data_IF_660995884683
#
_entry.id   IF_660995884683
#
_cell.length_a   1.000
_cell.length_b   1.000
_cell.length_c   1.000
_cell.angle_alpha   90.00
_cell.angle_beta   90.00
_cell.angle_gamma   90.00
#
_symmetry.space_group_name_H-M   'P 1'
#
loop_
_entity.id
_entity.type
_entity.pdbx_description
1 polymer ?
#
# COMPACT_ATOMS: atom_id res chain seq x y z
N UNK A 1 -88.29 2.01 23.58
CA UNK A 1 -88.86 2.07 22.80
C UNK A 1 -88.66 1.61 21.57
N UNK A 2 -89.70 1.24 20.79
CA UNK A 2 -89.70 -0.50 20.71
C UNK A 2 -89.62 -1.47 19.22
N UNK A 3 -89.31 -2.60 19.07
CA UNK A 3 -89.74 -3.35 17.68
C UNK A 3 -90.88 -3.51 17.96
N UNK A 4 -91.08 -3.79 16.31
CA UNK A 4 -91.55 -5.87 16.16
C UNK A 4 -91.13 -6.48 15.30
N UNK A 5 -90.87 -7.74 14.79
CA UNK A 5 -90.73 -9.11 15.52
C UNK A 5 -91.59 -10.43 14.52
N UNK A 6 -90.72 -11.06 14.97
CA UNK A 6 -90.72 -12.44 13.97
C UNK A 6 -91.46 -12.85 12.28
N UNK A 7 -91.23 -13.91 11.55
CA UNK A 7 -91.47 -15.53 12.23
C UNK A 7 -90.46 -15.80 11.35
N UNK A 8 -90.24 -17.37 11.59
CA UNK A 8 -89.63 -18.94 11.07
C UNK A 8 -90.19 -19.41 10.47
N UNK A 9 -90.91 -19.70 9.57
CA UNK A 9 -91.39 -20.76 9.11
C UNK A 9 -92.03 -20.75 7.57
N UNK A 10 -91.36 -20.38 6.53
CA UNK A 10 -91.81 -20.82 4.83
C UNK A 10 -90.54 -21.53 4.65
N UNK A 11 -91.15 -23.30 4.69
CA UNK A 11 -91.14 -23.80 3.42
C UNK A 11 -90.09 -24.30 2.67
N UNK A 12 -89.31 -25.38 2.73
CA UNK A 12 -88.59 -26.22 1.76
C UNK A 12 -89.02 -26.85 0.50
N UNK A 13 -88.69 -26.64 -0.24
CA UNK A 13 -89.32 -27.78 -1.60
C UNK A 13 -90.04 -27.39 -2.79
N UNK A 14 -89.80 -28.06 -4.08
CA UNK A 14 -90.59 -27.53 -5.09
C UNK A 14 -89.21 -26.45 -5.96
N UNK A 15 -89.68 -26.67 -7.41
CA UNK A 15 -89.46 -27.90 -7.94
C UNK A 15 -88.59 -28.07 -9.35
N UNK A 16 -87.93 -29.22 -9.91
CA UNK A 16 -87.60 -29.72 -10.89
C UNK A 16 -86.32 -28.69 -11.63
N UNK A 17 -85.42 -29.53 -11.96
CA UNK A 17 -85.29 -31.39 -13.01
C UNK A 17 -85.10 -29.84 -14.74
N UNK A 18 -84.28 -29.94 -15.19
CA UNK A 18 -84.20 -30.30 -16.81
C UNK A 18 -82.44 -30.04 -16.96
N UNK A 19 -81.85 -30.58 -17.84
CA UNK A 19 -81.55 -32.45 -18.52
C UNK A 19 -80.60 -31.59 -19.47
N UNK A 20 -79.86 -32.69 -19.37
CA UNK A 20 -79.04 -33.30 -20.56
C UNK A 20 -77.28 -33.73 -20.45
N UNK A 21 -77.58 -35.06 -20.37
CA UNK A 21 -76.07 -35.62 -20.82
C UNK A 21 -75.85 -36.57 -22.16
N UNK A 22 -75.27 -37.36 -22.58
CA UNK A 22 -73.66 -36.78 -22.69
C UNK A 22 -73.17 -37.32 -23.81
N UNK A 23 -71.58 -36.89 -23.87
CA UNK A 23 -70.89 -37.41 -25.17
C UNK A 23 -69.82 -37.03 -25.38
N UNK A 24 -68.17 -37.49 -25.62
CA UNK A 24 -67.26 -37.96 -26.54
C UNK A 24 -66.53 -36.46 -26.78
N UNK A 25 -65.43 -36.41 -26.77
CA UNK A 25 -63.95 -36.35 -26.93
C UNK A 25 -63.89 -34.65 -28.09
N UNK A 26 -63.01 -34.58 -28.21
CA UNK A 26 -61.72 -34.11 -28.87
C UNK A 26 -60.54 -33.17 -28.63
N UNK A 27 -60.15 -34.08 -29.09
CA UNK A 27 -58.18 -34.15 -28.65
C UNK A 27 -57.70 -32.43 -29.33
N UNK A 28 -57.05 -31.28 -28.68
CA UNK A 28 -56.53 -30.44 -29.38
C UNK A 28 -54.93 -30.03 -28.80
N UNK A 29 -54.90 -29.63 -29.99
CA UNK A 29 -53.21 -29.44 -29.72
C UNK A 29 -52.23 -27.61 -28.61
N UNK A 30 -51.79 -28.30 -27.38
CA UNK A 30 -51.12 -27.02 -27.33
C UNK A 30 -49.75 -27.19 -26.49
N UNK A 31 -48.82 -28.59 -27.22
CA UNK A 31 -47.48 -28.75 -26.65
C UNK A 31 -46.64 -28.19 -28.01
N UNK A 32 -47.08 -27.20 -28.32
CA UNK A 32 -45.94 -26.58 -29.43
C UNK A 32 -45.49 -25.17 -29.07
N UNK A 33 -46.12 -24.48 -27.83
CA UNK A 33 -45.69 -22.78 -27.76
C UNK A 33 -45.08 -22.43 -26.64
N UNK A 34 -44.72 -23.48 -25.71
CA UNK A 34 -43.51 -23.41 -24.74
C UNK A 34 -42.15 -23.70 -24.79
N UNK A 35 -41.76 -24.32 -26.08
CA UNK A 35 -40.82 -24.79 -26.10
C UNK A 35 -40.45 -24.14 -27.35
N UNK A 36 -41.11 -23.11 -28.25
CA UNK A 36 -40.60 -22.35 -29.02
C UNK A 36 -39.93 -21.09 -28.46
N UNK A 37 -40.28 -20.55 -26.91
CA UNK A 37 -39.96 -19.28 -25.99
C UNK A 37 -38.44 -19.84 -25.45
N UNK A 38 -38.38 -21.19 -24.82
CA UNK A 38 -37.34 -21.58 -24.54
C UNK A 38 -36.09 -21.59 -24.68
N UNK A 39 -35.98 -21.81 -25.80
CA UNK A 39 -34.56 -22.16 -27.00
C UNK A 39 -33.72 -20.69 -26.89
N UNK A 40 -34.89 -19.76 -27.47
CA UNK A 40 -33.87 -18.34 -28.07
C UNK A 40 -33.69 -17.70 -26.63
N UNK A 41 -34.51 -17.82 -25.29
CA UNK A 41 -33.73 -17.42 -23.99
C UNK A 41 -32.66 -18.21 -23.33
N UNK A 42 -32.51 -19.23 -23.95
CA UNK A 42 -31.03 -19.81 -23.93
C UNK A 42 -30.49 -19.73 -24.58
N UNK A 43 -30.40 -19.80 -25.75
CA UNK A 43 -29.29 -18.84 -26.55
C UNK A 43 -28.56 -17.55 -26.14
N UNK A 44 -29.52 -16.80 -25.75
CA UNK A 44 -29.12 -15.39 -25.23
C UNK A 44 -28.43 -15.50 -23.84
N UNK A 45 -28.81 -16.39 -23.00
CA UNK A 45 -28.14 -16.94 -21.68
C UNK A 45 -26.69 -17.11 -21.83
N UNK A 46 -26.74 -18.17 -22.59
CA UNK A 46 -25.55 -19.06 -23.21
C UNK A 46 -24.38 -17.58 -23.97
N UNK A 47 -25.37 -17.08 -24.72
CA UNK A 47 -24.23 -15.96 -25.48
C UNK A 47 -24.04 -15.15 -24.57
N UNK A 48 -24.57 -14.78 -23.82
CA UNK A 48 -24.47 -13.55 -22.70
C UNK A 48 -23.30 -13.92 -21.80
N UNK A 49 -23.43 -15.29 -21.53
CA UNK A 49 -22.34 -16.03 -20.37
C UNK A 49 -20.80 -16.23 -21.04
N UNK A 50 -20.84 -16.57 -22.58
CA UNK A 50 -19.77 -16.69 -23.54
C UNK A 50 -19.03 -15.33 -23.70
N UNK A 51 -19.90 -14.61 -24.38
CA UNK A 51 -19.63 -13.16 -24.08
C UNK A 51 -18.70 -12.50 -22.85
N UNK A 52 -19.34 -12.76 -21.70
CA UNK A 52 -19.18 -12.01 -20.80
C UNK A 52 -17.85 -12.94 -20.32
N UNK A 53 -17.89 -14.25 -20.45
CA UNK A 53 -16.63 -14.80 -20.16
C UNK A 53 -15.25 -14.55 -21.39
N UNK A 54 -15.51 -13.86 -22.59
CA UNK A 54 -14.54 -13.87 -23.10
C UNK A 54 -14.41 -12.49 -22.96
N UNK A 55 -15.12 -11.51 -22.66
CA UNK A 55 -14.61 -10.09 -21.81
C UNK A 55 -14.14 -9.88 -20.90
N UNK A 56 -14.39 -11.18 -20.07
CA UNK A 56 -14.12 -10.81 -18.80
C UNK A 56 -12.34 -11.26 -18.87
N UNK A 57 -12.28 -12.69 -19.61
CA UNK A 57 -10.92 -13.01 -19.49
C UNK A 57 -9.86 -12.09 -20.67
N UNK A 58 -10.76 -11.26 -21.33
CA UNK A 58 -9.95 -10.46 -21.95
C UNK A 58 -9.44 -9.18 -21.37
N UNK A 59 -10.39 -8.67 -20.46
CA UNK A 59 -9.76 -7.17 -20.01
C UNK A 59 -8.98 -7.62 -18.46
N UNK A 60 -8.67 -9.16 -18.31
CA UNK A 60 -7.83 -9.03 -17.31
C UNK A 60 -6.68 -9.23 -17.93
N UNK A 61 -6.13 -9.87 -19.31
CA UNK A 61 -5.23 -9.87 -20.11
C UNK A 61 -4.82 -8.33 -21.02
N UNK A 62 -4.51 -7.50 -19.83
CA UNK A 62 -3.73 -6.35 -20.60
C UNK A 62 -2.49 -6.16 -20.08
N UNK A 63 -2.10 -6.54 -21.26
CA UNK A 63 -0.50 -6.30 -21.67
C UNK A 63 0.10 -5.23 -22.63
N UNK A 64 0.21 -3.81 -22.71
CA UNK A 64 0.27 -2.64 -23.37
C UNK A 64 1.96 -3.17 -23.66
N UNK A 65 2.29 -3.30 -24.92
CA UNK A 65 3.79 -3.95 -25.17
C UNK A 65 5.10 -2.69 -24.99
N UNK A 66 5.83 -3.61 -24.70
CA UNK A 66 6.64 -2.66 -25.09
C UNK A 66 8.32 -3.55 -25.82
N UNK A 67 8.87 -3.40 -26.67
CA UNK A 67 9.72 -3.29 -27.34
C UNK A 67 10.57 -4.26 -27.43
N UNK A 68 11.11 -5.34 -27.86
CA UNK A 68 12.31 -6.53 -28.30
C UNK A 68 13.39 -5.48 -28.59
N UNK A 69 13.85 -5.07 -27.31
CA UNK A 69 15.01 -4.44 -27.04
C UNK A 69 15.50 -4.47 -25.92
N UNK A 70 16.76 -5.10 -25.64
CA UNK A 70 17.50 -5.79 -24.38
C UNK A 70 17.09 -6.40 -23.07
N UNK A 71 17.22 -7.41 -23.10
CA UNK A 71 17.07 -8.28 -21.60
C UNK A 71 17.35 -7.12 -20.47
N UNK A 72 16.04 -6.70 -19.77
CA UNK A 72 16.76 -6.23 -18.25
C UNK A 72 17.00 -7.49 -17.46
N UNK A 73 17.85 -7.18 -16.52
CA UNK A 73 18.38 -8.09 -15.76
C UNK A 73 17.36 -7.80 -14.87
N UNK A 74 16.65 -9.01 -14.01
CA UNK A 74 15.54 -8.29 -13.11
C UNK A 74 15.88 -8.02 -11.98
N UNK A 75 15.76 -6.45 -11.68
CA UNK A 75 15.89 -5.81 -11.38
C UNK A 75 14.79 -4.86 -11.35
N UNK A 76 14.00 -4.43 -10.18
CA UNK A 76 12.32 -3.96 -10.18
C UNK A 76 11.81 -4.86 -9.99
N UNK A 77 10.83 -4.67 -8.80
CA UNK A 77 10.84 -4.35 -7.59
C UNK A 77 10.23 -5.28 -6.50
N UNK A 78 10.71 -5.84 -5.77
CA UNK A 78 10.94 -5.80 -4.46
C UNK A 78 11.29 -4.63 -3.80
N UNK A 79 10.34 -3.80 -3.76
CA UNK A 79 10.74 -2.33 -3.11
C UNK A 79 10.21 -3.11 -1.74
N UNK A 80 12.00 -3.65 -1.08
CA UNK A 80 12.19 -3.86 0.29
C UNK A 80 11.15 -3.19 1.58
N UNK A 81 10.48 -3.63 2.38
CA UNK A 81 9.92 -2.66 3.29
C UNK A 81 10.82 -2.16 4.30
N UNK A 82 10.69 -0.93 3.79
CA UNK A 82 11.35 -0.07 4.58
C UNK A 82 10.68 0.46 6.31
N UNK A 83 11.76 0.90 7.22
CA UNK A 83 10.90 1.29 8.42
C UNK A 83 10.34 3.33 7.90
N UNK A 84 9.37 3.16 8.33
CA UNK A 84 8.82 4.70 8.14
C UNK A 84 9.28 5.53 9.81
N UNK A 85 9.92 6.78 8.98
CA UNK A 85 11.19 7.08 9.86
C UNK A 85 10.28 8.73 9.57
N UNK A 86 9.72 9.29 10.69
CA UNK A 86 9.01 10.42 10.27
C UNK A 86 9.59 12.17 11.11
N UNK A 87 10.00 13.19 10.30
CA UNK A 87 10.11 14.15 11.47
C UNK A 87 9.11 15.42 11.22
N UNK A 88 9.28 16.04 12.23
CA UNK A 88 7.82 16.71 12.14
C UNK A 88 8.57 18.29 12.31
N UNK A 89 8.69 19.32 11.95
CA UNK A 89 9.37 20.62 12.28
C UNK A 89 8.71 21.78 11.92
N UNK A 90 9.01 22.54 11.72
CA UNK A 90 8.69 24.25 11.11
C UNK A 90 9.37 24.73 10.80
N UNK A 91 10.11 25.17 9.59
CA UNK A 91 11.10 25.75 9.00
C UNK A 91 11.66 27.47 9.67
N UNK A 92 11.04 27.84 10.47
CA UNK A 92 11.79 29.33 11.38
C UNK A 92 11.64 28.61 12.80
N UNK A 93 11.83 27.33 13.15
CA UNK A 93 12.00 26.63 14.94
C UNK A 93 13.66 26.66 14.69
N UNK A 94 14.36 27.48 16.07
CA UNK A 94 15.32 27.06 16.34
C UNK A 94 16.01 25.55 16.66
N UNK A 95 14.64 24.89 17.37
CA UNK A 95 14.83 23.61 17.69
C UNK A 95 14.75 22.42 16.39
N UNK A 96 14.21 22.87 15.44
CA UNK A 96 14.24 22.10 13.93
C UNK A 96 15.28 22.39 13.52
N UNK A 97 16.57 23.56 13.48
CA UNK A 97 17.88 23.45 13.12
C UNK A 97 18.61 22.73 13.94
N UNK A 98 18.32 22.47 15.44
CA UNK A 98 19.05 21.41 16.42
C UNK A 98 18.81 20.19 15.82
N UNK A 99 18.03 19.55 15.74
CA UNK A 99 17.18 18.27 15.82
C UNK A 99 17.62 17.72 14.55
N UNK A 100 17.28 18.44 13.02
CA UNK A 100 17.98 18.37 11.30
C UNK A 100 19.21 17.91 11.53
N UNK A 101 20.53 18.82 12.49
CA UNK A 101 21.68 18.66 12.48
C UNK A 101 22.45 17.91 13.21
N UNK A 102 21.98 17.92 14.58
CA UNK A 102 22.54 16.83 15.43
C UNK A 102 21.47 15.51 15.35
N UNK A 103 21.05 15.13 15.06
CA UNK A 103 19.90 14.04 14.99
C UNK A 103 19.98 13.38 13.61
N UNK A 104 18.76 13.65 12.63
CA UNK A 104 18.03 13.66 11.51
C UNK A 104 18.94 13.58 10.53
N UNK A 105 19.69 14.25 10.13
CA UNK A 105 20.98 14.05 8.76
C UNK A 105 21.71 13.05 9.45
N UNK A 106 22.74 13.49 10.37
CA UNK A 106 23.89 12.42 10.69
C UNK A 106 23.67 11.08 10.82
N UNK A 107 21.97 10.88 10.92
CA UNK A 107 21.52 9.04 11.19
C UNK A 107 21.09 8.78 9.32
N UNK A 108 20.14 9.78 8.74
CA UNK A 108 20.24 9.47 7.71
C UNK A 108 21.28 8.97 6.41
N UNK A 109 22.18 9.66 6.87
CA UNK A 109 24.02 9.08 6.02
C UNK A 109 24.33 7.95 6.62
N UNK A 110 23.71 7.21 7.04
CA UNK A 110 23.91 6.20 7.59
C UNK A 110 22.87 4.73 7.55
N UNK A 111 22.01 5.38 7.28
CA UNK A 111 19.97 4.40 6.88
C UNK A 111 19.56 4.61 6.08
N UNK A 112 19.36 5.86 5.02
CA UNK A 112 18.75 6.15 3.87
C UNK A 112 18.11 5.34 3.46
N UNK A 113 18.93 4.11 3.15
CA UNK A 113 18.96 2.67 1.79
C UNK A 113 17.49 2.33 2.77
N UNK A 114 17.22 2.00 4.35
CA UNK A 114 16.54 1.16 4.87
C UNK A 114 15.08 1.79 5.69
N UNK A 115 14.84 3.46 5.35
CA UNK A 115 14.17 3.64 5.97
C UNK A 115 13.23 4.69 5.00
N UNK A 116 12.24 4.60 4.67
CA UNK A 116 10.95 5.84 4.15
C UNK A 116 10.89 6.76 4.89
N UNK A 117 11.78 7.98 4.61
CA UNK A 117 11.93 9.11 5.42
C UNK A 117 10.64 10.41 4.68
N UNK A 118 10.08 11.06 5.86
CA UNK A 118 9.38 12.22 5.55
C UNK A 118 9.65 13.05 6.31
N UNK A 119 9.53 14.71 6.06
CA UNK A 119 9.48 15.65 6.77
C UNK A 119 8.13 15.72 6.36
N UNK A 120 7.43 16.74 7.92
CA UNK A 120 6.18 17.04 7.77
C UNK A 120 6.41 18.43 8.72
N UNK A 121 5.24 19.32 8.40
CA UNK A 121 5.11 20.51 9.16
C UNK A 121 4.01 20.83 9.79
N UNK A 122 3.94 21.58 11.01
CA UNK A 122 3.90 22.14 12.18
C UNK A 122 2.56 23.42 12.19
N UNK A 123 1.39 23.29 12.18
CA UNK A 123 0.80 24.29 12.17
C UNK A 123 -0.77 24.32 12.48
N UNK A 124 -1.43 25.49 11.95
CA UNK A 124 -3.15 25.66 12.67
C UNK A 124 -3.74 25.57 11.24
N UNK A 125 -4.80 24.43 11.13
CA UNK A 125 -5.80 24.73 9.68
C UNK A 125 -6.80 25.90 9.86
N UNK A 126 -7.11 26.83 9.01
CA UNK A 126 -8.64 27.11 9.39
C UNK A 126 -9.70 26.03 9.12
N UNK A 127 -10.93 26.08 10.13
CA UNK A 127 -11.85 24.95 9.77
C UNK A 127 -13.15 25.39 8.37
N UNK A 128 -12.67 26.30 8.23
CA UNK A 128 -13.65 27.06 7.39
C UNK A 128 -13.14 28.04 5.91
N UNK A 129 -11.72 27.74 6.09
CA UNK A 129 -11.18 28.50 4.52
C UNK A 129 -10.07 27.53 4.20
N UNK A 130 -9.60 27.48 3.51
CA UNK A 130 -8.14 26.77 2.79
C UNK A 130 -6.63 27.40 3.28
N UNK A 131 -7.09 28.28 4.43
CA UNK A 131 -5.86 28.85 5.04
C UNK A 131 -5.16 28.09 5.74
N UNK A 132 -4.02 28.20 5.61
CA UNK A 132 -2.92 27.65 7.06
C UNK A 132 -2.13 28.60 8.10
N UNK A 133 -2.53 28.69 9.20
CA UNK A 133 -1.62 29.25 9.97
C UNK A 133 -0.60 29.17 10.47
N UNK A 134 0.92 29.72 11.30
CA UNK A 134 2.14 28.93 11.21
C UNK A 134 2.84 29.72 12.98
N UNK A 135 3.12 29.30 13.48
CA UNK A 135 3.58 29.52 14.65
C UNK A 135 4.34 30.98 14.61
N UNK A 136 5.24 31.26 13.81
CA UNK A 136 6.39 32.20 13.21
C UNK A 136 5.98 33.23 12.35
N UNK A 137 4.47 33.47 12.24
CA UNK A 137 3.80 34.13 10.93
C UNK A 137 4.10 33.71 9.13
N UNK A 138 3.63 34.42 8.45
CA UNK A 138 3.59 34.10 7.12
C UNK A 138 4.76 33.51 6.23
N UNK A 139 5.64 33.91 6.88
CA UNK A 139 7.09 33.49 6.30
C UNK A 139 7.67 32.64 6.74
N UNK A 140 7.11 31.62 7.85
CA UNK A 140 7.26 30.14 8.37
C UNK A 140 5.94 29.90 6.89
N UNK A 141 5.40 30.26 6.86
CA UNK A 141 4.62 29.12 6.05
C UNK A 141 4.88 29.29 4.52
N UNK A 142 5.46 30.04 4.19
CA UNK A 142 6.18 30.38 2.87
C UNK A 142 7.52 29.33 2.72
N UNK A 143 8.71 29.22 4.04
CA UNK A 143 9.23 28.24 4.55
C UNK A 143 8.69 27.13 4.60
N UNK A 144 7.81 26.54 5.14
CA UNK A 144 7.48 25.03 4.83
C UNK A 144 6.87 24.71 3.59
N UNK A 145 6.41 25.80 3.06
CA UNK A 145 5.80 25.53 1.36
C UNK A 145 7.08 25.38 0.23
N UNK A 146 8.32 25.96 0.38
CA UNK A 146 9.37 25.47 0.12
C UNK A 146 10.24 24.81 -0.19
N UNK A 147 10.04 23.80 1.33
CA UNK A 147 11.01 22.82 1.97
C UNK A 147 9.95 21.39 1.77
N UNK A 148 8.28 21.56 1.49
CA UNK A 148 7.44 20.61 0.66
C UNK A 148 7.83 20.28 -0.73
N UNK A 149 7.98 21.32 -0.84
CA UNK A 149 7.92 21.80 -2.76
C UNK A 149 9.33 20.91 -3.00
N UNK A 150 10.44 20.99 -2.27
CA UNK A 150 11.44 20.74 -3.01
C UNK A 150 11.63 18.98 -2.93
N UNK A 151 10.88 18.52 -1.31
CA UNK A 151 10.67 17.37 -1.46
C UNK A 151 9.88 16.33 -2.01
N UNK A 152 8.91 17.52 -3.15
CA UNK A 152 7.85 16.68 -4.16
C UNK A 152 8.88 16.43 -5.47
N UNK A 153 9.60 17.61 -5.72
CA UNK A 153 10.02 17.89 -7.13
C UNK A 153 11.54 16.70 -7.14
N UNK A 154 11.88 16.73 -5.52
CA UNK A 154 13.25 15.95 -5.17
C UNK A 154 12.97 14.83 -4.33
N UNK A 155 11.90 14.01 -4.45
CA UNK A 155 11.63 12.46 -3.42
C UNK A 155 12.81 12.26 -3.70
N UNK A 156 14.27 12.16 -3.76
CA UNK A 156 15.16 11.71 -2.64
C UNK A 156 15.76 12.41 -1.67
N UNK A 157 15.48 11.78 -0.01
CA UNK A 157 15.50 12.48 0.70
C UNK A 157 17.44 13.18 1.15
N UNK A 158 18.30 12.12 0.53
CA UNK A 158 19.63 12.96 0.27
C UNK A 158 19.36 14.38 -0.12
N UNK A 159 18.82 14.61 -0.94
CA UNK A 159 18.40 15.72 -1.80
C UNK A 159 17.52 17.07 -0.85
N UNK A 160 16.34 16.80 -1.03
CA UNK A 160 15.58 17.32 -0.15
C UNK A 160 15.83 17.58 1.60
N UNK A 161 16.29 17.09 2.28
CA UNK A 161 16.80 16.80 3.48
C UNK A 161 17.72 17.56 3.71
N UNK A 162 18.81 17.81 2.63
CA UNK A 162 20.50 18.62 2.66
C UNK A 162 19.54 19.86 2.09
N UNK A 163 18.72 20.15 1.39
CA UNK A 163 18.44 21.72 1.22
C UNK A 163 17.52 22.14 2.13
N UNK A 164 16.95 21.52 2.79
CA UNK A 164 15.95 21.97 4.44
C UNK A 164 17.20 22.34 5.13
N UNK A 165 18.03 21.42 5.76
CA UNK A 165 19.00 21.57 6.52
C UNK A 165 20.22 22.92 6.67
N UNK A 166 20.28 22.88 5.16
CA UNK A 166 20.70 24.77 4.73
C UNK A 166 20.09 25.27 5.14
N UNK A 167 18.66 25.56 4.98
CA UNK A 167 17.89 26.49 4.82
C UNK A 167 17.67 26.65 6.74
N UNK A 168 17.36 25.54 7.06
CA UNK A 168 17.38 26.25 8.71
C UNK A 168 18.74 26.26 9.37
N UNK A 169 19.80 25.89 8.99
CA UNK A 169 20.72 26.82 9.35
C UNK A 169 20.96 28.58 9.37
N UNK A 170 20.14 29.17 8.76
CA UNK A 170 19.78 30.50 8.73
C UNK A 170 18.14 30.79 8.63
N UNK A 171 17.82 29.80 9.60
CA UNK A 171 15.80 29.77 9.58
C UNK A 171 15.43 31.13 9.97
N UNK A 172 16.05 32.38 10.34
CA UNK A 172 15.57 33.81 10.53
C UNK A 172 15.21 34.10 9.10
N UNK A 173 16.37 34.36 8.40
CA UNK A 173 16.03 34.62 7.26
C UNK A 173 15.07 33.89 6.13
N UNK A 174 14.70 32.56 6.34
CA UNK A 174 13.64 31.93 5.17
C UNK A 174 12.36 32.99 5.35
N UNK A 175 11.59 33.11 4.19
CA UNK A 175 12.30 32.80 2.81
C UNK A 175 12.99 33.34 1.50
N UNK A 176 14.23 34.40 2.22
CA UNK A 176 14.87 35.39 1.71
C UNK A 176 15.11 34.38 0.39
N UNK A 177 15.16 35.10 -1.06
CA UNK A 177 15.27 34.02 -2.00
C UNK A 177 16.85 34.12 -2.22
N UNK A 178 17.71 34.54 -2.01
CA UNK A 178 18.63 34.28 -2.01
C UNK A 178 19.43 32.94 -1.41
N UNK A 179 18.96 32.98 -0.52
CA UNK A 179 19.13 31.95 0.56
C UNK A 179 18.38 30.59 -0.12
N UNK A 180 17.21 30.92 -0.28
CA UNK A 180 16.69 29.39 -1.51
C UNK A 180 17.59 29.58 -2.15
N UNK A 181 17.72 30.03 -3.13
CA UNK A 181 18.34 30.02 -4.37
C UNK A 181 20.32 29.48 -4.18
N UNK A 182 20.75 29.74 -2.74
CA UNK A 182 22.10 29.36 -2.61
C UNK A 182 21.62 28.11 -2.21
N UNK A 183 21.00 27.92 -1.23
CA UNK A 183 20.81 26.39 -0.80
C UNK A 183 20.45 25.32 -1.84
N UNK A 184 19.79 25.88 -2.42
CA UNK A 184 19.09 25.26 -4.05
C UNK A 184 20.45 24.29 -5.04
N UNK A 185 21.44 25.89 -5.17
CA UNK A 185 22.10 25.73 -6.00
C UNK A 185 23.29 24.31 -5.13
N UNK A 186 23.57 24.36 -4.20
CA UNK A 186 24.18 23.79 -3.31
C UNK A 186 23.97 22.51 -2.90
N UNK A 187 22.73 22.17 -2.98
CA UNK A 187 21.94 20.84 -2.96
C UNK A 187 21.94 20.13 -4.54
N UNK A 188 22.16 20.73 -5.37
CA UNK A 188 21.42 20.19 -7.00
C UNK A 188 19.89 20.53 -7.26
N UNK A 189 19.49 21.41 -6.75
CA UNK A 189 18.24 21.34 -6.60
C UNK A 189 18.24 22.28 -7.77
N UNK A 190 16.91 22.51 -8.61
CA UNK A 190 16.91 23.42 -9.81
C UNK A 190 15.56 24.07 -8.84
N UNK A 191 15.50 25.79 -8.43
CA UNK A 191 15.16 26.83 -7.89
C UNK A 191 14.08 27.19 -9.01
N UNK A 192 13.87 26.74 -9.92
CA UNK A 192 12.68 27.52 -10.85
C UNK A 192 11.65 26.16 -11.04
N UNK A 193 12.38 24.74 -10.38
CA UNK A 193 11.13 23.76 -10.11
C UNK A 193 10.44 23.84 -9.02
N UNK A 194 10.84 24.65 -7.83
CA UNK A 194 10.45 24.71 -6.79
C UNK A 194 9.46 25.91 -6.50
N UNK A 195 10.13 27.06 -7.54
CA UNK A 195 9.09 28.23 -7.57
C UNK A 195 7.65 27.94 -8.77
N UNK A 196 7.77 27.23 -9.62
CA UNK A 196 6.81 26.43 -10.38
C UNK A 196 6.06 25.36 -9.47
N UNK A 197 6.28 24.81 -8.61
CA UNK A 197 5.36 24.15 -7.93
C UNK A 197 4.69 25.22 -6.43
N UNK A 198 5.50 26.59 -6.19
CA UNK A 198 5.26 27.61 -5.10
C UNK A 198 3.90 28.33 -5.71
N UNK A 199 4.12 28.58 -7.50
CA UNK A 199 3.23 29.36 -8.17
C UNK A 199 2.20 28.50 -8.83
N UNK A 200 1.53 27.44 -8.95
CA UNK A 200 0.93 26.13 -9.25
C UNK A 200 -0.22 26.37 -8.66
N UNK A 201 -1.23 26.28 -9.33
CA UNK A 201 -2.84 26.65 -8.45
C UNK A 201 -2.83 25.85 -7.32
N UNK A 202 -3.00 26.66 -6.32
CA UNK A 202 -3.42 25.72 -5.37
C UNK A 202 -2.48 24.90 -4.65
N UNK A 203 -1.60 24.48 -5.45
CA UNK A 203 -0.42 23.01 -5.30
C UNK A 203 0.44 23.47 -4.35
N UNK A 204 1.48 24.15 -3.55
CA UNK A 204 2.00 24.70 -3.04
C UNK A 204 1.11 24.59 -0.89
N UNK A 205 0.35 25.01 -1.01
CA UNK A 205 -0.97 25.31 -0.17
C UNK A 205 -1.78 24.07 0.35
N UNK A 206 -2.14 23.20 -0.90
CA UNK A 206 -2.69 21.86 -0.84
C UNK A 206 -1.32 20.96 -0.05
N UNK A 207 -0.16 20.83 -0.27
CA UNK A 207 0.95 20.33 0.42
C UNK A 207 1.15 21.02 2.23
N UNK A 208 1.16 21.82 1.83
CA UNK A 208 1.54 22.99 3.35
C UNK A 208 -0.04 22.32 4.20
N UNK A 209 -1.15 22.08 3.78
CA UNK A 209 -2.49 21.58 4.60
C UNK A 209 -2.59 20.60 4.87
N UNK A 210 -1.76 19.01 3.73
CA UNK A 210 -1.68 17.84 4.10
C UNK A 210 -0.93 17.97 5.03
N UNK A 211 0.42 18.10 4.89
CA UNK A 211 1.50 18.24 5.74
C UNK A 211 1.19 18.27 7.46
N UNK A 212 0.48 19.84 7.72
CA UNK A 212 -0.29 19.77 8.97
C UNK A 212 -1.30 18.97 9.56
N UNK A 213 -2.22 18.49 8.61
CA UNK A 213 -3.00 18.05 8.52
C UNK A 213 -2.56 16.63 9.80
N UNK A 214 -1.55 16.09 8.63
CA UNK A 214 -0.46 14.51 8.99
C UNK A 214 0.03 14.93 10.35
N UNK A 215 0.43 16.21 11.25
CA UNK A 215 1.08 16.54 11.94
C UNK A 215 0.23 16.19 13.00
N UNK A 216 -1.08 17.42 13.17
CA UNK A 216 -2.40 17.10 13.67
C UNK A 216 -3.10 16.02 14.50
N UNK A 217 -2.97 15.09 13.11
CA UNK A 217 -3.61 13.53 13.25
C UNK A 217 -2.53 12.25 14.18
N UNK A 218 -1.38 12.83 13.92
CA UNK A 218 -0.28 11.97 14.58
C UNK A 218 -0.06 12.50 15.75
N UNK A 219 -0.78 13.98 16.34
CA UNK A 219 -0.86 14.37 17.44
C UNK A 219 0.69 15.29 18.17
N UNK A 220 1.42 15.25 16.69
CA UNK A 220 2.73 16.66 17.10
C UNK A 220 2.10 18.34 17.36
N UNK A 221 2.29 18.08 17.85
CA UNK A 221 2.62 19.77 18.65
C UNK A 221 4.00 20.62 19.28
N UNK A 222 5.02 19.61 18.91
CA UNK A 222 6.58 20.04 18.90
C UNK A 222 7.32 20.23 17.99
N UNK A 223 7.95 20.90 17.66
CA UNK A 223 9.23 20.94 16.46
C UNK A 223 10.24 21.34 17.45
N UNK A 224 11.43 20.23 17.39
CA UNK A 224 10.90 19.03 16.44
C UNK A 224 10.49 18.06 17.21
N UNK A 225 9.96 16.88 16.64
CA UNK A 225 9.56 15.50 17.32
C UNK A 225 9.84 14.71 16.04
N UNK A 226 10.74 13.59 16.62
CA UNK A 226 11.02 12.59 15.61
C UNK A 226 9.99 11.58 15.94
N UNK A 227 9.79 10.85 14.55
CA UNK A 227 8.21 9.88 14.96
C UNK A 227 9.25 8.43 14.21
N UNK A 228 9.13 7.21 14.74
CA UNK A 228 9.89 6.15 14.11
C UNK A 228 8.80 5.05 14.20
N UNK A 229 8.88 4.34 13.27
CA UNK A 229 7.73 2.95 12.88
C UNK A 229 6.19 3.55 13.54
N UNK A 230 5.88 5.13 12.70
CA UNK A 230 4.38 5.65 13.17
C UNK A 230 4.09 6.13 15.02
N UNK A 231 5.23 5.61 15.82
CA UNK A 231 5.19 6.48 17.74
C UNK A 231 5.89 7.04 17.24
N UNK A 232 6.08 8.50 18.59
CA UNK A 232 6.78 8.95 18.62
C UNK A 232 7.87 8.58 19.80
N UNK A 233 9.40 8.82 18.64
CA UNK A 233 10.47 8.17 19.40
C UNK A 233 11.61 9.22 20.00
N UNK A 234 11.64 10.49 19.91
CA UNK A 234 12.48 11.39 20.53
C UNK A 234 11.79 13.10 20.05
N UNK A 235 11.51 13.67 21.29
CA UNK A 235 11.50 15.24 21.40
C UNK A 235 12.26 16.49 21.48
N UNK A 236 12.82 17.54 20.63
CA UNK A 236 13.54 18.62 21.04
C UNK A 236 13.09 19.71 21.24
N UNK A 237 12.91 20.67 21.87
CA UNK A 237 11.89 21.65 22.54
C UNK A 237 13.06 22.41 23.45
N UNK A 238 13.20 24.10 23.38
CA UNK A 238 13.82 24.82 24.18
C UNK A 238 15.45 24.08 24.69
N UNK A 239 15.86 23.75 23.45
CA UNK A 239 17.51 22.80 23.51
C UNK A 239 17.46 21.84 24.47
N UNK A 240 16.69 20.49 24.46
CA UNK A 240 16.69 19.87 24.86
C UNK A 240 16.09 18.38 24.24
N UNK A 241 16.81 17.67 24.49
CA UNK A 241 15.77 16.05 23.98
C UNK A 241 14.99 15.74 25.22
N UNK A 242 14.20 15.03 24.75
CA UNK A 242 13.44 14.67 26.23
C UNK A 242 12.31 13.22 25.34
N UNK A 243 11.26 12.88 26.04
CA UNK A 243 10.63 11.43 25.64
C UNK A 243 11.13 10.69 24.49
N UNK A 244 12.79 10.46 25.07
CA UNK A 244 13.67 9.34 23.97
C UNK A 244 13.53 8.07 24.63
N UNK A 245 13.04 7.35 24.95
CA UNK A 245 13.14 6.16 24.71
C UNK A 245 14.63 5.67 23.78
N UNK A 246 15.43 4.65 24.65
CA UNK A 246 16.80 4.07 24.44
C UNK A 246 17.80 5.24 24.30
N UNK A 247 17.31 6.49 24.70
CA UNK A 247 18.46 7.42 24.08
C UNK A 247 18.13 8.34 22.98
N UNK A 248 18.92 9.35 22.91
CA UNK A 248 18.61 10.59 22.19
C UNK A 248 20.35 10.87 20.92
N UNK A 249 21.00 9.63 21.15
CA UNK A 249 21.81 10.41 20.04
C UNK A 249 21.84 9.47 18.57
N UNK A 250 22.64 10.17 18.09
CA UNK A 250 22.38 9.60 16.17
C UNK A 250 22.62 7.81 16.17
N UNK A 251 23.64 7.63 17.14
CA UNK A 251 23.61 6.06 17.29
C UNK A 251 22.20 5.53 17.97
N UNK A 252 21.75 5.99 18.63
CA UNK A 252 20.37 5.31 19.65
C UNK A 252 19.40 4.95 18.22
N UNK A 253 19.08 6.41 17.92
CA UNK A 253 18.20 6.43 16.66
C UNK A 253 18.73 5.13 15.39
N UNK A 254 19.98 5.17 15.27
CA UNK A 254 20.40 4.49 13.97
C UNK A 254 20.05 2.94 14.26
N UNK A 255 20.17 2.53 15.82
CA UNK A 255 20.56 1.08 16.27
C UNK A 255 18.99 0.85 16.50
N UNK A 256 18.03 1.10 16.82
CA UNK A 256 16.68 1.18 16.95
C UNK A 256 15.73 1.34 15.37
N UNK A 257 16.85 2.09 14.16
CA UNK A 257 15.81 1.59 13.11
C UNK A 257 16.63 0.08 12.43
N UNK A 258 17.79 -0.24 12.90
CA UNK A 258 18.27 -1.87 11.97
C UNK A 258 17.59 -2.64 12.72
N UNK A 259 17.11 -2.51 14.31
CA UNK A 259 16.28 -3.55 15.01
C UNK A 259 14.69 -3.63 14.35
N UNK A 260 14.50 -2.13 14.30
CA UNK A 260 13.01 -2.22 13.65
C UNK A 260 13.60 -3.11 11.99
N UNK A 261 14.63 -2.50 10.92
CA UNK A 261 14.86 -2.99 9.75
C UNK A 261 14.92 -4.44 10.09
N UNK A 262 15.88 -4.91 10.14
CA UNK A 262 15.73 -6.43 10.13
C UNK A 262 14.78 -7.19 10.50
N UNK A 263 13.84 -6.60 11.81
CA UNK A 263 12.70 -7.46 11.76
C UNK A 263 11.45 -7.37 10.35
N UNK A 264 11.87 -6.49 9.77
CA UNK A 264 10.97 -6.47 8.28
C UNK A 264 11.45 -7.52 7.38
N UNK A 265 12.67 -7.81 7.57
CA UNK A 265 13.22 -8.59 6.81
C UNK A 265 12.98 -10.22 7.16
N UNK A 266 12.39 -10.70 7.89
CA UNK A 266 12.44 -12.00 9.44
C UNK A 266 11.15 -12.29 8.08
N UNK A 267 10.68 -11.63 7.24
CA UNK A 267 9.18 -12.58 6.49
C UNK A 267 9.15 -13.04 5.17
N UNK A 268 9.85 -12.70 4.74
CA UNK A 268 10.89 -13.44 3.31
C UNK A 268 11.72 -14.97 3.60
N UNK A 269 11.61 -15.92 2.56
CA UNK A 269 12.12 -17.06 2.76
C UNK A 269 13.76 -17.49 3.43
N UNK A 270 14.12 -16.74 4.37
CA UNK A 270 15.20 -16.33 4.93
C UNK A 270 16.66 -17.19 4.58
N UNK A 271 16.50 -18.08 4.40
CA UNK A 271 17.64 -19.65 3.89
C UNK A 271 18.20 -19.20 3.01
N UNK A 272 17.53 -18.68 2.31
CA UNK A 272 17.96 -18.29 0.79
C UNK A 272 19.17 -17.27 0.87
N UNK A 273 18.82 -16.41 1.29
CA UNK A 273 19.35 -15.30 1.97
C UNK A 273 20.49 -15.31 2.55
N UNK A 274 20.07 -15.83 4.00
CA UNK A 274 21.32 -16.01 5.11
C UNK A 274 22.31 -16.66 4.55
N UNK A 275 22.35 -17.70 2.89
CA UNK A 275 23.00 -18.25 2.35
C UNK A 275 24.05 -17.05 1.87
N UNK A 276 23.46 -16.45 1.07
CA UNK A 276 23.92 -15.42 0.02
C UNK A 276 24.59 -14.58 0.91
N UNK A 277 24.16 -13.90 2.13
CA UNK A 277 25.57 -13.47 2.56
C UNK A 277 26.09 -13.75 3.31
N UNK A 278 26.20 -14.76 4.21
CA UNK A 278 27.11 -15.94 4.40
C UNK A 278 28.54 -15.89 3.43
N UNK A 279 28.54 -16.08 2.10
CA UNK A 279 28.82 -16.70 0.99
C UNK A 279 29.66 -15.24 0.71
N UNK A 280 29.13 -14.13 0.74
CA UNK A 280 29.11 -12.81 0.37
C UNK A 280 30.42 -12.36 1.69
N UNK A 281 30.16 -12.37 2.54
CA UNK A 281 31.36 -12.17 4.05
C UNK A 281 32.57 -13.01 3.54
N UNK A 282 32.34 -14.67 3.18
CA UNK A 282 33.18 -15.52 2.99
C UNK A 282 34.14 -15.13 1.46
N UNK A 283 33.37 -14.50 0.36
CA UNK A 283 34.12 -13.44 -0.22
C UNK A 283 34.99 -12.84 0.15
N UNK A 284 34.29 -11.86 0.72
CA UNK A 284 34.82 -10.61 1.04
C UNK A 284 36.25 -10.75 2.35
N UNK A 285 36.34 -12.18 3.13
CA UNK A 285 37.47 -12.71 3.97
C UNK A 285 38.27 -12.74 2.83
N UNK A 286 38.06 -13.15 1.39
CA UNK A 286 38.63 -13.97 0.67
C UNK A 286 39.10 -15.54 0.73
N UNK A 287 37.95 -16.05 1.55
CA UNK A 287 38.17 -17.48 1.70
C UNK A 287 37.60 -18.36 0.96
N UNK A 288 36.44 -18.21 0.06
CA UNK A 288 36.11 -18.65 -1.22
C UNK A 288 36.35 -17.54 -2.27
N UNK A 289 36.45 -18.55 -3.17
CA UNK A 289 36.38 -17.81 -4.49
C UNK A 289 34.63 -17.57 -5.30
N UNK A 290 34.72 -16.45 -5.77
CA UNK A 290 32.97 -16.35 -6.63
C UNK A 290 32.55 -17.29 -7.26
N UNK A 291 33.25 -17.94 -8.00
CA UNK A 291 33.55 -19.31 -8.73
C UNK A 291 32.74 -20.48 -8.10
N UNK A 292 33.27 -20.49 -6.95
CA UNK A 292 32.71 -21.21 -5.99
C UNK A 292 31.32 -21.00 -5.73
N UNK A 293 31.43 -19.54 -4.77
CA UNK A 293 30.24 -19.68 -4.35
C UNK A 293 28.94 -19.51 -5.30
N UNK A 294 28.94 -19.33 -6.84
CA UNK A 294 28.25 -19.31 -7.62
C UNK A 294 27.65 -20.74 -7.99
N UNK A 295 28.38 -21.93 -7.67
CA UNK A 295 27.90 -23.25 -7.14
C UNK A 295 27.20 -23.45 -6.32
N UNK A 296 27.44 -23.03 -5.20
CA UNK A 296 26.80 -23.31 -4.20
C UNK A 296 25.42 -22.88 -4.08
N UNK A 297 25.08 -21.22 -4.67
CA UNK A 297 24.07 -21.12 -4.92
C UNK A 297 23.32 -22.11 -5.97
N UNK A 298 23.68 -22.30 -6.82
CA UNK A 298 22.95 -23.19 -7.91
C UNK A 298 22.88 -24.31 -7.51
N UNK A 299 23.47 -24.69 -6.63
CA UNK A 299 23.03 -26.23 -5.81
C UNK A 299 22.01 -25.83 -4.88
N UNK A 300 22.16 -25.11 -3.85
CA UNK A 300 20.90 -24.49 -3.22
C UNK A 300 19.74 -25.01 -4.02
N UNK A 301 19.49 -23.49 -4.62
CA UNK A 301 18.09 -23.65 -5.59
C UNK A 301 18.13 -24.87 -6.32
N UNK A 302 18.69 -25.63 -6.78
CA UNK A 302 17.67 -27.19 -7.25
C UNK A 302 17.72 -27.69 -6.39
N UNK A 303 17.94 -27.71 -5.14
CA UNK A 303 18.06 -29.18 -3.57
C UNK A 303 16.90 -28.46 -2.98
N UNK A 304 17.20 -26.78 -2.58
CA UNK A 304 15.52 -26.72 -1.87
C UNK A 304 14.07 -26.66 -2.76
N UNK A 305 14.30 -27.17 -3.65
CA UNK A 305 12.83 -27.23 -4.62
C UNK A 305 12.46 -28.53 -5.01
N UNK A 306 13.82 -29.85 -4.26
CA UNK A 306 13.71 -30.66 -4.33
C UNK A 306 12.97 -30.90 -3.07
N UNK A 307 14.04 -30.67 -1.93
CA UNK A 307 13.21 -31.32 -0.98
C UNK A 307 12.22 -30.35 -0.18
N UNK A 308 11.45 -29.58 -0.41
CA UNK A 308 10.36 -28.42 -0.07
C UNK A 308 9.51 -29.75 -0.79
N UNK A 309 9.28 -30.15 -2.07
CA UNK A 309 8.84 -30.98 -2.83
C UNK A 309 8.23 -32.12 -2.46
N UNK A 310 9.06 -33.11 -1.52
CA UNK A 310 9.55 -34.15 -1.05
C UNK A 310 9.29 -34.59 0.65
N UNK A 311 9.50 -33.55 0.66
CA UNK A 311 9.49 -33.54 2.26
C UNK A 311 8.48 -32.73 3.24
N UNK A 312 8.27 -31.37 2.38
CA UNK A 312 7.21 -30.52 2.98
C UNK A 312 5.97 -31.25 2.81
N UNK A 313 5.11 -32.25 3.86
CA UNK A 313 3.85 -32.54 3.34
C UNK A 313 2.85 -32.12 4.09
N UNK A 314 3.24 -31.33 5.18
CA UNK A 314 2.15 -30.42 5.52
C UNK A 314 1.54 -29.41 5.10
N UNK A 315 0.49 -29.29 4.71
CA UNK A 315 -0.89 -28.83 3.83
C UNK A 315 -1.63 -27.47 4.62
N UNK A 316 -1.33 -26.50 3.72
CA UNK A 316 -2.18 -25.08 4.43
C UNK A 316 -3.42 -24.95 3.46
N UNK A 317 -4.71 -24.47 3.89
CA UNK A 317 -5.75 -24.47 3.19
C UNK A 317 -6.27 -23.10 3.55
N UNK A 318 -6.47 -21.99 2.70
CA UNK A 318 -6.79 -20.85 2.75
C UNK A 318 -8.23 -20.33 2.25
N UNK A 319 -8.81 -19.25 2.55
CA UNK A 319 -9.77 -18.65 2.40
C UNK A 319 -9.99 -17.31 2.92
N UNK A 320 -10.18 -16.63 1.66
CA UNK A 320 -10.33 -15.10 1.40
C UNK A 320 -10.85 -14.22 0.37
N UNK A 321 -11.11 -13.02 0.50
CA UNK A 321 -11.60 -12.20 -1.20
C UNK A 321 -10.32 -11.54 -1.59
N UNK A 322 -10.36 -12.24 -3.04
CA UNK A 322 -9.32 -11.98 -4.28
C UNK A 322 -9.31 -10.20 -3.89
N UNK A 323 -8.59 -9.53 -3.87
CA UNK A 323 -8.62 -8.35 -4.35
C UNK A 323 -7.88 -7.91 -5.91
N UNK A 324 -7.07 -8.19 -5.84
CA UNK A 324 -6.11 -8.33 -7.56
C UNK A 324 -5.41 -9.67 -7.73
N UNK A 325 -4.91 -9.67 -9.28
CA UNK A 325 -4.43 -11.45 -9.26
C UNK A 325 -3.31 -10.59 -10.58
N UNK A 326 -2.34 -10.68 -11.37
CA UNK A 326 -1.47 -10.41 -12.07
C UNK A 326 -0.83 -12.19 -12.26
N UNK A 327 -0.36 -12.46 -13.72
CA UNK A 327 0.04 -13.50 -14.30
C UNK A 327 1.10 -12.88 -15.32
N UNK A 328 2.49 -13.18 -15.37
CA UNK A 328 3.84 -12.77 -15.95
C UNK A 328 4.97 -13.81 -15.92
N UNK A 329 5.63 -14.04 -17.02
CA UNK A 329 6.69 -14.71 -16.82
C UNK A 329 6.36 -15.77 -16.14
N UNK A 330 5.61 -16.97 -16.12
CA UNK A 330 5.14 -17.64 -15.58
C UNK A 330 4.45 -17.96 -14.43
N UNK A 331 4.72 -16.54 -13.15
CA UNK A 331 4.34 -16.46 -12.10
C UNK A 331 3.58 -15.68 -12.23
N UNK A 332 2.17 -16.55 -11.58
CA UNK A 332 1.10 -15.84 -10.30
C UNK A 332 1.39 -15.04 -9.37
N UNK A 333 0.89 -13.83 -9.42
CA UNK A 333 0.42 -13.07 -8.34
C UNK A 333 -0.83 -13.21 -7.72
N UNK A 334 -0.97 -13.13 -6.33
CA UNK A 334 -2.80 -12.68 -6.01
C UNK A 334 -2.85 -11.89 -4.79
N UNK A 335 -3.42 -10.65 -4.71
CA UNK A 335 -3.69 -10.14 -3.65
C UNK A 335 -4.64 -10.42 -3.10
N UNK A 336 -4.92 -10.85 -1.57
CA UNK A 336 -5.99 -11.70 -0.99
C UNK A 336 -6.19 -10.67 0.05
N UNK A 337 -7.92 -10.21 0.73
CA UNK A 337 -8.06 -9.88 1.59
C UNK A 337 -8.43 -10.77 2.61
N UNK A 338 -8.86 -10.57 4.32
CA UNK A 338 -9.61 -10.92 4.57
C UNK A 338 -9.10 -12.89 4.70
N UNK A 339 -7.76 -13.19 4.89
CA UNK A 339 -7.51 -14.36 4.54
C UNK A 339 -7.72 -15.51 5.59
N UNK A 340 -8.49 -16.11 5.65
CA UNK A 340 -8.73 -17.21 7.01
C UNK A 340 -7.82 -18.86 6.48
N UNK A 341 -6.38 -19.03 7.04
CA UNK A 341 -5.91 -20.07 6.94
C UNK A 341 -6.13 -21.15 7.58
N UNK A 342 -6.29 -22.74 7.29
CA UNK A 342 -6.61 -23.51 8.17
C UNK A 342 -5.06 -24.32 7.50
N UNK A 343 -4.26 -25.00 8.75
CA UNK A 343 -3.27 -25.95 8.98
C UNK A 343 -3.77 -27.79 9.14
N UNK A 344 -3.52 -28.68 8.99
CA UNK A 344 -3.82 -29.66 9.44
C UNK A 344 -3.69 -30.14 10.69
N UNK A 345 -2.95 -29.52 11.25
CA UNK A 345 -3.59 -29.17 12.79
C UNK A 345 -4.59 -28.54 13.57
N UNK A 346 -5.68 -28.37 12.63
CA UNK A 346 -7.09 -27.87 13.02
C UNK A 346 -7.06 -26.57 13.52
N UNK A 347 -5.68 -25.70 13.53
CA UNK A 347 -5.05 -24.27 13.91
C UNK A 347 -5.32 -23.26 12.55
N UNK A 348 -6.39 -22.59 13.23
CA UNK A 348 -6.97 -21.26 12.22
C UNK A 348 -6.20 -19.96 12.62
N UNK A 349 -5.62 -19.37 11.60
CA UNK A 349 -4.67 -18.34 11.39
C UNK A 349 -5.82 -17.33 10.62
N UNK A 350 -5.48 -15.77 10.99
CA UNK A 350 -6.14 -14.64 10.35
C UNK A 350 -4.92 -13.32 9.62
N UNK A 351 -5.45 -13.44 8.56
CA UNK A 351 -4.36 -12.07 8.15
C UNK A 351 -5.38 -11.18 7.31
N UNK A 352 -5.39 -9.80 7.50
CA UNK A 352 -5.71 -9.02 7.07
C UNK A 352 -5.45 -8.46 5.19
N UNK A 353 -3.83 -8.74 4.72
CA UNK A 353 -3.59 -8.91 3.49
C UNK A 353 -3.16 -9.62 3.76
N UNK A 354 -2.90 -10.31 1.94
CA UNK A 354 -1.86 -11.80 1.88
C UNK A 354 -1.79 -11.51 0.57
N UNK A 355 -0.19 -11.38 0.10
CA UNK A 355 0.51 -11.41 -1.28
C UNK A 355 1.14 -13.30 -1.49
N UNK A 356 -0.04 -13.79 -2.15
CA UNK A 356 0.36 -14.87 -2.65
C UNK A 356 1.32 -14.97 -4.41
N UNK A 357 2.08 -15.90 -4.13
CA UNK A 357 3.31 -15.86 -5.40
C UNK A 357 3.85 -17.27 -5.82
N UNK A 358 3.21 -17.85 -6.96
CA UNK A 358 3.29 -18.55 -7.36
C UNK A 358 4.01 -18.96 -8.85
N UNK A 359 4.93 -19.86 -8.46
CA UNK A 359 5.68 -20.35 -9.40
C UNK A 359 5.31 -21.69 -10.46
N UNK A 360 5.53 -22.37 -11.70
CA UNK A 360 5.05 -23.03 -11.97
C UNK A 360 6.10 -23.85 -12.13
N UNK A 361 6.24 -25.49 -11.60
CA UNK A 361 6.97 -26.11 -10.86
C UNK A 361 7.72 -27.22 -11.89
N UNK A 362 7.51 -26.36 -13.27
CA UNK A 362 8.65 -27.44 -14.38
C UNK A 362 9.75 -27.13 -14.26
N UNK A 363 10.88 -28.20 -14.49
CA UNK A 363 12.02 -28.30 -14.34
C UNK A 363 12.07 -27.92 -15.61
N UNK A 364 13.50 -26.43 -15.54
CA UNK A 364 14.21 -26.26 -17.05
C UNK A 364 14.47 -27.75 -17.73
N UNK A 365 13.74 -27.23 -19.08
CA UNK A 365 13.79 -28.44 -20.31
C UNK A 365 12.88 -29.70 -20.05
N UNK A 366 11.74 -29.61 -19.72
CA UNK A 366 10.31 -30.25 -19.48
C UNK A 366 9.40 -29.21 -20.29
N UNK A 367 9.22 -29.97 -22.12
CA UNK A 367 8.18 -29.29 -22.35
C UNK A 367 7.25 -29.92 -22.05
#
# INVERSE_FOLDING_TARGET
MPGPVLDEKVRRGYDAQIGGQPSAAVRSRRSGLLISRAVPAIILIVGSWLVFRSVFVLHHHYCPGKDLAAIPRPAESHALARVPLEAHIMSKCPDAKACLKELVVPAMAKISDKVDFTLSYIGTVDPNSDDVACMHGPSECLGNIIELCAAKEYPDPKLYLGFTNCLTTDYARIPDRDLVSWCALEHGIDFEKINDCISGEDEGISLLRSSVERSRDNNVTKSCTVRLNSEIRCIHDGGKWYDCPGGSSVEDLVRDVEDLYSSLDDWVVVIGESLVDTIDDLIHDGRIEPQLALRVLANFDRVVSETLAENVKSRLTFKGHLETYRFCDDVWTFLVKDVKFKSDADKEFHADKVKIVSCNSKKPGET
#
